data_IF_415348947937
#
_entry.id   IF_415348947937
#
_cell.length_a   1.000
_cell.length_b   1.000
_cell.length_c   1.000
_cell.angle_alpha   90.00
_cell.angle_beta   90.00
_cell.angle_gamma   90.00
#
_symmetry.space_group_name_H-M   'P 1'
#
loop_
_entity.id
_entity.type
_entity.pdbx_description
1 polymer ?
#
# COMPACT_ATOMS: atom_id res chain seq x y z
N UNK A 1 -16.77 40.37 0.21
CA UNK A 1 -16.63 39.20 -1.04
C UNK A 1 -17.54 37.75 -0.37
N UNK A 2 -18.15 38.31 0.77
CA UNK A 2 -18.15 36.83 1.52
C UNK A 2 -18.87 35.30 1.25
N UNK A 3 -19.69 35.83 0.81
CA UNK A 3 -21.00 34.64 0.53
C UNK A 3 -21.54 34.50 -0.74
N UNK A 4 -20.54 34.89 -2.09
CA UNK A 4 -21.35 34.80 -3.70
C UNK A 4 -22.18 33.90 -4.09
N UNK A 5 -21.64 32.08 -3.68
CA UNK A 5 -22.33 31.46 -3.57
C UNK A 5 -23.58 31.19 -3.20
N UNK A 6 -23.52 31.66 -1.85
CA UNK A 6 -24.49 31.33 -1.14
C UNK A 6 -25.87 32.46 -1.62
N UNK A 7 -25.13 33.54 -1.64
CA UNK A 7 -25.92 34.86 -2.45
C UNK A 7 -26.68 34.22 -3.88
N UNK A 8 -26.39 33.75 -4.66
CA UNK A 8 -26.81 32.96 -5.57
C UNK A 8 -27.94 32.11 -5.34
N UNK A 9 -28.23 31.92 -4.45
CA UNK A 9 -29.14 30.81 -4.40
C UNK A 9 -28.55 29.22 -4.77
N UNK A 10 -27.29 28.92 -4.86
CA UNK A 10 -26.29 28.19 -5.39
C UNK A 10 -26.66 27.05 -4.71
N UNK A 11 -26.95 25.52 -4.68
CA UNK A 11 -26.50 24.67 -4.22
C UNK A 11 -24.68 23.99 -4.20
N UNK A 12 -23.87 23.61 -2.89
CA UNK A 12 -22.82 23.25 -4.10
C UNK A 12 -22.70 21.94 -2.63
N UNK A 13 -21.19 21.70 -3.63
CA UNK A 13 -21.08 19.96 -2.70
C UNK A 13 -19.32 20.78 -2.53
N UNK A 14 -18.89 20.24 -1.22
CA UNK A 14 -17.12 19.94 -0.99
C UNK A 14 -17.00 18.87 -1.04
N UNK A 15 -16.05 18.83 -2.19
CA UNK A 15 -15.61 17.82 -2.57
C UNK A 15 -13.47 17.56 -2.19
N UNK A 16 -13.04 17.22 -1.14
CA UNK A 16 -13.46 16.08 -0.26
C UNK A 16 -13.64 17.06 0.87
N UNK A 17 -14.76 16.70 1.96
CA UNK A 17 -14.76 17.41 3.46
C UNK A 17 -14.07 16.49 4.18
N UNK A 18 -14.28 15.12 3.86
CA UNK A 18 -13.32 14.07 4.59
C UNK A 18 -12.90 13.01 2.84
N UNK A 19 -11.89 12.91 3.04
CA UNK A 19 -11.03 12.50 2.33
C UNK A 19 -10.70 10.42 3.18
N UNK A 20 -9.83 10.56 3.87
CA UNK A 20 -9.73 9.47 4.34
C UNK A 20 -8.45 8.79 3.41
N UNK A 21 -8.92 7.06 3.21
CA UNK A 21 -7.19 6.41 3.03
C UNK A 21 -7.94 5.16 2.05
N UNK A 22 -6.75 5.39 0.87
CA UNK A 22 -7.10 4.31 -0.20
C UNK A 22 -6.55 3.11 0.41
N UNK A 23 -7.27 2.20 1.38
CA UNK A 23 -6.67 0.69 1.75
C UNK A 23 -6.51 -0.05 0.93
N UNK A 24 -5.80 -0.51 1.08
CA UNK A 24 -5.28 -2.18 0.58
C UNK A 24 -4.61 -1.79 -1.08
N UNK A 25 -4.96 -1.92 -1.94
CA UNK A 25 -4.70 -1.77 -3.34
C UNK A 25 -6.20 -0.93 -4.33
N UNK A 26 -6.82 -0.53 -3.51
CA UNK A 26 -7.86 0.73 -3.75
C UNK A 26 -7.37 2.14 -4.61
N UNK A 27 -6.17 2.69 -4.13
CA UNK A 27 -6.08 3.67 -5.45
C UNK A 27 -6.17 3.27 -6.48
N UNK A 28 -6.31 4.87 -7.38
CA UNK A 28 -6.22 5.00 -8.58
C UNK A 28 -5.02 5.79 -9.31
N UNK A 29 -4.92 5.56 -10.49
CA UNK A 29 -3.82 6.20 -11.02
C UNK A 29 -4.51 7.53 -12.01
N UNK A 30 -3.63 8.81 -12.39
CA UNK A 30 -3.96 9.24 -12.82
C UNK A 30 -2.54 8.43 -14.36
N UNK A 31 -2.28 9.03 -15.79
CA UNK A 31 -1.81 9.13 -17.01
C UNK A 31 -0.33 8.88 -16.66
N UNK A 32 0.14 9.59 -15.76
CA UNK A 32 2.12 9.38 -15.35
C UNK A 32 2.49 9.16 -13.44
N UNK A 33 1.06 8.41 -13.00
CA UNK A 33 1.38 8.63 -11.67
C UNK A 33 -0.05 7.42 -11.19
N UNK A 34 0.32 6.57 -9.94
CA UNK A 34 -0.83 6.62 -9.15
C UNK A 34 -0.72 7.21 -7.89
N UNK A 35 -1.80 7.34 -7.59
CA UNK A 35 -2.54 8.31 -6.17
C UNK A 35 -1.65 7.22 -4.79
N UNK A 36 -1.45 8.17 -3.86
CA UNK A 36 -0.77 7.28 -2.44
C UNK A 36 -2.14 6.91 -2.11
N UNK A 37 -1.61 6.11 -0.73
CA UNK A 37 -2.60 5.75 0.05
C UNK A 37 -3.41 6.85 0.64
N UNK A 38 -2.76 7.73 1.40
CA UNK A 38 -3.27 8.89 1.64
C UNK A 38 -4.23 9.76 0.92
N UNK A 39 -5.31 9.67 1.21
CA UNK A 39 -6.50 10.45 0.62
C UNK A 39 -6.68 11.63 0.87
N UNK A 40 -5.92 12.63 2.39
CA UNK A 40 -6.36 13.53 3.15
C UNK A 40 -6.22 14.29 2.17
N UNK A 41 -6.62 14.89 0.88
CA UNK A 41 -6.50 15.70 -0.01
C UNK A 41 -6.73 17.23 0.61
N UNK A 42 -5.88 17.42 1.53
CA UNK A 42 -5.91 19.07 1.99
C UNK A 42 -7.76 19.04 2.82
N UNK A 43 -8.41 18.27 3.04
CA UNK A 43 -9.80 18.34 3.58
C UNK A 43 -10.23 19.26 5.19
N UNK A 44 -11.11 19.54 4.30
CA UNK A 44 -11.60 19.98 5.88
C UNK A 44 -11.35 19.20 7.00
N UNK A 45 -12.08 17.72 6.84
CA UNK A 45 -11.55 16.89 8.33
C UNK A 45 -10.35 16.00 7.64
N UNK A 46 -9.39 15.90 8.38
CA UNK A 46 -7.91 15.00 8.06
C UNK A 46 -8.21 13.94 7.48
N UNK A 47 -7.40 12.79 7.57
CA UNK A 47 -6.95 11.56 7.02
C UNK A 47 -7.44 10.93 8.13
N UNK A 48 -7.12 11.07 9.06
CA UNK A 48 -7.42 10.29 11.15
C UNK A 48 -8.96 10.73 11.38
N UNK A 49 -9.64 11.85 10.76
CA UNK A 49 -10.95 12.53 10.96
C UNK A 49 -10.39 13.46 11.86
N UNK A 50 -9.38 13.96 12.13
CA UNK A 50 -9.22 15.29 12.54
C UNK A 50 -9.63 16.53 12.02
N UNK A 51 -10.10 17.52 13.24
CA UNK A 51 -10.36 18.77 13.08
C UNK A 51 -9.10 19.95 12.80
N UNK A 52 -9.23 19.72 11.17
CA UNK A 52 -8.60 21.16 10.38
C UNK A 52 -8.82 22.28 11.37
N UNK A 53 -7.65 23.29 10.94
CA UNK A 53 -8.38 25.12 10.51
C UNK A 53 -9.13 25.41 9.59
N UNK A 54 -9.29 24.42 8.63
CA UNK A 54 -10.14 24.44 7.02
C UNK A 54 -11.72 24.04 7.45
N UNK A 55 -11.78 23.13 8.36
CA UNK A 55 -13.04 22.74 8.94
C UNK A 55 -13.47 23.97 9.65
N UNK A 56 -12.50 23.97 11.04
CA UNK A 56 -13.19 25.92 11.36
C UNK A 56 -13.49 26.49 10.96
N UNK A 57 -12.48 27.19 9.72
CA UNK A 57 -12.85 28.42 8.91
C UNK A 57 -14.26 28.06 8.72
N UNK A 58 -14.81 26.73 7.37
CA UNK A 58 -15.96 26.22 6.86
C UNK A 58 -17.34 26.70 7.69
N UNK A 59 -16.89 26.11 9.64
CA UNK A 59 -17.97 25.99 9.89
C UNK A 59 -17.83 27.27 10.97
N UNK A 60 -17.57 28.17 10.91
CA UNK A 60 -17.31 30.07 11.39
C UNK A 60 -18.42 30.69 10.71
N UNK A 61 -18.10 30.21 9.44
CA UNK A 61 -18.78 30.77 7.79
C UNK A 61 -20.08 30.54 7.87
N UNK A 62 -20.34 29.61 8.04
CA UNK A 62 -21.72 28.93 7.88
C UNK A 62 -22.62 29.17 8.87
N UNK A 63 -21.98 29.45 10.57
CA UNK A 63 -22.53 29.99 11.69
C UNK A 63 -22.98 31.93 11.30
N UNK A 64 -21.58 32.46 10.36
CA UNK A 64 -22.26 33.92 9.95
C UNK A 64 -23.46 34.20 9.27
N UNK A 65 -23.92 32.90 8.49
CA UNK A 65 -25.03 33.03 7.50
C UNK A 65 -26.55 33.41 8.62
N UNK A 66 -27.28 34.58 8.89
CA UNK A 66 -28.39 34.05 9.40
C UNK A 66 -29.57 33.20 9.45
N UNK A 67 -29.66 32.83 7.95
CA UNK A 67 -30.97 32.34 7.48
C UNK A 67 -30.34 30.88 6.74
N UNK A 68 -29.22 30.56 7.66
CA UNK A 68 -28.79 29.15 7.01
C UNK A 68 -29.85 27.97 8.23
N UNK A 69 -30.53 27.34 7.42
CA UNK A 69 -31.70 26.16 8.24
C UNK A 69 -31.01 25.44 9.22
N UNK A 70 -29.59 25.37 8.89
CA UNK A 70 -29.33 24.24 10.25
C UNK A 70 -28.02 24.46 10.63
N UNK A 71 -27.89 24.65 11.36
CA UNK A 71 -26.88 25.54 12.52
C UNK A 71 -25.36 24.20 12.52
N UNK A 72 -24.26 24.69 12.41
CA UNK A 72 -23.47 23.81 12.67
C UNK A 72 -23.78 23.07 14.47
N UNK A 73 -23.90 21.76 14.63
CA UNK A 73 -23.65 20.81 16.08
C UNK A 73 -22.29 21.55 16.37
N UNK A 74 -21.84 20.68 17.71
CA UNK A 74 -20.66 20.98 18.67
C UNK A 74 -19.87 19.88 17.72
N UNK A 75 -18.39 20.07 18.33
CA UNK A 75 -17.52 19.48 17.21
C UNK A 75 -16.97 18.11 18.29
N UNK A 76 -16.96 16.90 18.24
CA UNK A 76 -16.40 15.96 18.68
C UNK A 76 -15.49 16.33 18.91
N UNK A 77 -14.31 14.92 19.75
CA UNK A 77 -13.03 15.22 19.91
C UNK A 77 -12.78 14.67 19.12
N UNK A 78 -11.06 14.69 18.92
CA UNK A 78 -10.27 14.42 17.74
C UNK A 78 -10.21 12.92 18.92
N UNK A 79 -10.05 11.80 17.80
CA UNK A 79 -9.31 10.29 18.30
C UNK A 79 -8.42 10.27 18.99
N UNK A 80 -8.09 10.03 20.07
CA UNK A 80 -6.48 9.78 20.88
C UNK A 80 -5.49 8.79 19.83
N UNK A 81 -4.55 8.96 20.06
CA UNK A 81 -3.09 8.85 19.21
C UNK A 81 -2.43 8.18 19.74
N UNK A 82 -1.55 7.16 19.43
CA UNK A 82 -0.68 6.74 20.54
C UNK A 82 0.84 6.39 19.69
N UNK A 83 1.87 6.67 20.39
CA UNK A 83 2.99 6.16 19.78
C UNK A 83 3.36 4.71 20.23
N UNK A 84 3.36 3.76 19.37
CA UNK A 84 3.56 2.45 19.99
C UNK A 84 5.66 2.45 19.58
N UNK A 85 6.33 3.50 19.77
CA UNK A 85 7.41 3.02 19.32
C UNK A 85 8.61 2.69 18.15
N UNK A 86 9.28 1.91 17.91
CA UNK A 86 10.13 1.44 16.80
C UNK A 86 9.70 -0.46 17.19
N UNK A 87 9.21 -1.04 16.44
CA UNK A 87 9.30 -2.29 16.22
C UNK A 87 10.34 -3.30 15.36
N UNK A 88 11.02 -3.80 15.22
CA UNK A 88 12.16 -4.61 15.04
C UNK A 88 11.59 -5.65 14.40
N UNK A 89 11.98 -5.60 12.89
CA UNK A 89 11.29 -6.52 12.15
C UNK A 89 12.35 -7.80 11.60
N UNK A 90 11.78 -8.84 11.50
CA UNK A 90 12.52 -10.24 10.82
C UNK A 90 11.95 -10.43 9.45
N UNK A 91 13.00 -11.02 8.55
CA UNK A 91 12.76 -11.33 7.11
C UNK A 91 11.75 -12.85 7.13
N UNK A 92 10.81 -13.15 6.75
CA UNK A 92 10.56 -14.33 6.59
C UNK A 92 11.37 -14.97 5.14
N UNK A 93 11.71 -16.11 5.33
CA UNK A 93 12.09 -16.84 4.30
C UNK A 93 13.10 -16.51 3.80
N UNK A 94 14.23 -17.29 2.89
CA UNK A 94 15.33 -16.59 2.68
C UNK A 94 15.73 -15.77 1.50
N UNK A 95 14.62 -15.22 0.81
CA UNK A 95 14.69 -14.41 -0.52
C UNK A 95 13.17 -14.37 -0.75
N UNK A 96 12.91 -13.12 -1.37
CA UNK A 96 11.10 -12.64 -1.78
C UNK A 96 10.42 -13.52 -2.24
N UNK A 97 11.20 -14.83 -3.42
CA UNK A 97 10.42 -15.81 -4.39
C UNK A 97 9.92 -17.04 -3.45
N UNK A 98 10.74 -17.40 -2.84
CA UNK A 98 10.30 -18.60 -1.59
C UNK A 98 9.55 -18.31 -0.81
N UNK A 99 9.81 -16.91 -0.08
CA UNK A 99 8.02 -16.87 0.31
C UNK A 99 6.98 -16.43 -0.13
N UNK A 100 7.00 -15.89 -1.67
CA UNK A 100 6.06 -15.81 -2.13
C UNK A 100 5.38 -17.50 -2.67
N UNK A 101 6.22 -18.02 -3.25
CA UNK A 101 5.48 -19.35 -3.67
C UNK A 101 5.11 -19.85 -2.44
N UNK A 102 5.11 -19.53 -1.47
CA UNK A 102 4.62 -20.72 -0.10
C UNK A 102 2.71 -19.89 0.12
N UNK A 103 2.47 -18.94 -0.79
CA UNK A 103 1.55 -18.42 -0.95
C UNK A 103 0.58 -18.06 -2.32
N UNK A 104 1.19 -18.86 -3.18
CA UNK A 104 1.33 -18.44 -4.73
C UNK A 104 -0.15 -19.30 -5.28
N UNK A 105 -0.82 -18.63 -5.98
CA UNK A 105 -2.34 -19.11 -6.56
C UNK A 105 -2.02 -20.80 -7.26
N UNK A 106 -2.81 -20.86 -8.17
CA UNK A 106 -2.39 -22.64 -9.28
C UNK A 106 -1.82 -21.15 -10.62
N UNK A 107 -0.63 -21.70 -10.68
CA UNK A 107 0.12 -21.17 -11.92
C UNK A 107 -0.37 -21.89 -12.99
N UNK A 108 -0.78 -20.99 -14.25
CA UNK A 108 -0.80 -20.91 -15.22
C UNK A 108 0.23 -21.03 -16.36
N UNK A 109 0.33 -21.86 -17.30
CA UNK A 109 1.47 -22.14 -18.36
C UNK A 109 1.06 -21.57 -19.50
N UNK A 110 1.20 -20.42 -19.95
CA UNK A 110 1.15 -19.60 -21.44
C UNK A 110 2.75 -19.89 -22.59
N UNK A 111 2.40 -19.39 -23.24
CA UNK A 111 3.43 -19.17 -24.71
C UNK A 111 3.87 -17.40 -24.39
N UNK A 112 3.19 -16.76 -24.01
CA UNK A 112 3.17 -15.33 -23.99
C UNK A 112 2.82 -15.27 -22.47
N UNK A 113 3.44 -14.45 -21.53
CA UNK A 113 2.90 -13.34 -20.11
C UNK A 113 1.53 -13.13 -20.14
N UNK A 114 0.64 -14.07 -19.29
CA UNK A 114 -1.25 -13.71 -18.70
C UNK A 114 -1.15 -12.17 -18.41
N UNK A 115 -2.05 -11.45 -18.85
CA UNK A 115 -2.50 -10.65 -17.94
C UNK A 115 -3.18 -10.59 -16.37
N UNK A 116 -2.90 -9.68 -15.48
CA UNK A 116 -3.98 -10.02 -14.10
C UNK A 116 -4.92 -10.38 -14.59
N UNK A 117 -6.14 -10.19 -15.53
CA UNK A 117 -7.39 -10.09 -15.59
C UNK A 117 -7.40 -11.80 -16.45
N UNK A 118 -6.26 -12.10 -17.59
CA UNK A 118 -6.43 -13.51 -17.92
C UNK A 118 -6.22 -14.37 -16.61
N UNK A 119 -5.93 -14.41 -15.88
CA UNK A 119 -4.95 -14.92 -14.72
C UNK A 119 -6.28 -15.18 -13.47
N UNK A 120 -7.77 -14.30 -13.67
CA UNK A 120 -8.29 -13.53 -12.83
C UNK A 120 -8.36 -13.56 -11.63
N UNK A 121 -7.27 -12.73 -11.71
CA UNK A 121 -6.05 -12.26 -10.21
C UNK A 121 -6.56 -10.59 -10.06
N UNK A 122 -7.39 -9.71 -9.64
CA UNK A 122 -7.39 -8.51 -10.05
C UNK A 122 -6.76 -7.78 -9.30
N UNK A 123 -6.12 -7.85 -8.08
CA UNK A 123 -5.40 -7.11 -7.57
C UNK A 123 -3.73 -8.04 -7.18
N UNK A 124 -2.72 -6.57 -6.56
CA UNK A 124 -1.50 -7.45 -5.75
C UNK A 124 -0.54 -7.22 -6.98
N UNK A 125 -0.07 -8.61 -6.75
CA UNK A 125 1.30 -9.07 -7.68
C UNK A 125 1.09 -10.46 -8.23
N UNK A 126 1.48 -10.71 -9.15
CA UNK A 126 1.86 -11.65 -10.27
C UNK A 126 2.97 -12.47 -9.95
N UNK A 127 3.58 -13.15 -9.88
CA UNK A 127 5.30 -14.19 -10.19
C UNK A 127 5.04 -14.86 -11.52
N UNK A 128 6.05 -14.13 -12.21
CA UNK A 128 6.12 -14.56 -13.40
C UNK A 128 7.36 -15.29 -13.93
N UNK A 129 7.14 -16.49 -14.45
CA UNK A 129 8.66 -17.50 -14.16
C UNK A 129 8.78 -18.11 -15.58
N UNK A 130 10.26 -18.32 -15.86
CA UNK A 130 10.96 -19.05 -16.84
C UNK A 130 11.90 -19.49 -16.87
N UNK A 131 12.45 -20.47 -17.34
CA UNK A 131 13.68 -21.14 -17.36
C UNK A 131 14.23 -20.62 -18.47
N UNK A 132 15.01 -20.29 -18.82
CA UNK A 132 16.32 -19.87 -19.42
C UNK A 132 16.98 -21.19 -20.49
N UNK A 133 17.02 -22.00 -21.30
CA UNK A 133 17.79 -22.72 -21.98
C UNK A 133 18.95 -22.18 -22.51
N UNK A 134 19.41 -20.69 -22.71
CA UNK A 134 20.32 -20.52 -23.27
C UNK A 134 20.43 -19.07 -22.07
N UNK A 135 22.09 -18.30 -21.70
CA UNK A 135 22.14 -17.03 -20.83
C UNK A 135 21.97 -15.95 -22.24
N UNK A 136 21.78 -14.61 -21.88
CA UNK A 136 21.96 -13.38 -22.49
C UNK A 136 22.03 -12.40 -21.51
N UNK A 137 21.89 -11.55 -22.27
CA UNK A 137 22.17 -10.19 -21.15
C UNK A 137 21.22 -9.05 -21.49
N UNK A 138 20.34 -9.03 -22.34
CA UNK A 138 20.12 -7.62 -22.42
C UNK A 138 18.29 -8.07 -22.10
N UNK A 139 17.48 -7.77 -20.78
CA UNK A 139 15.91 -7.97 -20.90
C UNK A 139 15.16 -6.81 -21.01
N UNK A 140 14.34 -7.01 -21.83
CA UNK A 140 13.88 -6.01 -22.21
C UNK A 140 12.29 -6.08 -22.29
N UNK A 141 10.98 -5.44 -21.73
CA UNK A 141 9.78 -5.54 -21.82
C UNK A 141 9.40 -3.97 -21.71
N UNK A 142 8.38 -3.83 -23.03
CA UNK A 142 8.22 -2.65 -23.22
C UNK A 142 6.59 -2.64 -22.57
N UNK A 143 6.00 -3.49 -22.05
CA UNK A 143 4.65 -3.88 -21.76
C UNK A 143 4.31 -4.17 -20.06
N UNK A 144 5.68 -4.11 -19.12
CA UNK A 144 5.13 -4.01 -17.66
C UNK A 144 3.92 -3.03 -17.41
N UNK A 145 3.10 -3.40 -16.94
CA UNK A 145 2.04 -2.41 -16.08
C UNK A 145 2.10 -2.94 -14.47
N UNK A 146 2.52 -2.04 -13.57
CA UNK A 146 3.17 -0.75 -13.74
C UNK A 146 4.97 -1.03 -13.14
N UNK A 147 5.01 -2.20 -12.85
CA UNK A 147 6.40 -2.00 -11.89
C UNK A 147 6.84 -3.65 -11.90
N UNK A 148 7.96 -4.48 -12.47
CA UNK A 148 8.56 -5.50 -12.20
C UNK A 148 9.95 -5.88 -11.60
N UNK A 149 9.97 -6.29 -10.48
CA UNK A 149 11.03 -6.66 -10.06
C UNK A 149 11.49 -7.85 -10.59
N UNK A 150 12.88 -8.03 -11.37
CA UNK A 150 13.81 -9.31 -11.99
C UNK A 150 14.34 -10.09 -11.07
N UNK A 151 14.21 -10.97 -10.89
CA UNK A 151 14.99 -11.73 -10.17
C UNK A 151 15.85 -13.01 -11.15
N UNK A 152 16.72 -13.56 -11.20
CA UNK A 152 17.82 -14.49 -12.10
C UNK A 152 18.24 -15.05 -10.97
N UNK A 153 17.53 -16.59 -10.73
CA UNK A 153 18.63 -17.81 -9.65
C UNK A 153 18.14 -17.29 -8.25
N UNK A 154 16.86 -16.58 -8.52
CA UNK A 154 16.62 -16.13 -6.79
C UNK A 154 17.62 -14.50 -6.52
N UNK A 155 18.63 -14.21 -7.39
CA UNK A 155 19.45 -13.25 -7.27
C UNK A 155 18.33 -11.94 -7.80
N UNK A 156 18.22 -10.66 -6.80
CA UNK A 156 17.61 -9.25 -7.48
C UNK A 156 18.49 -8.66 -8.35
N UNK A 157 18.17 -8.41 -9.72
CA UNK A 157 18.60 -7.91 -10.49
C UNK A 157 18.41 -5.95 -10.97
N UNK A 158 17.37 -6.07 -10.15
CA UNK A 158 16.70 -4.82 -10.57
C UNK A 158 15.24 -4.78 -10.75
N UNK A 159 14.83 -3.42 -10.88
CA UNK A 159 13.34 -3.25 -11.29
C UNK A 159 13.76 -3.01 -12.74
N UNK A 160 12.51 -3.40 -13.45
CA UNK A 160 12.58 -3.50 -14.49
C UNK A 160 11.14 -3.26 -15.65
N UNK A 161 11.01 -2.84 -16.62
CA UNK A 161 10.42 -3.19 -18.01
C UNK A 161 11.09 -4.23 -18.79
N UNK A 162 10.94 -5.15 -18.48
CA UNK A 162 11.41 -6.12 -19.13
C UNK A 162 11.20 -7.61 -19.58
N UNK A 163 11.03 -8.34 -21.28
CA UNK A 163 10.59 -9.73 -21.50
C UNK A 163 11.26 -9.96 -23.27
N UNK A 164 12.44 -9.49 -23.52
CA UNK A 164 12.91 -10.14 -24.33
C UNK A 164 14.24 -10.28 -24.03
N UNK A 165 15.13 -11.30 -24.09
CA UNK A 165 16.31 -11.26 -23.92
C UNK A 165 17.30 -11.08 -25.24
N UNK A 166 18.24 -10.25 -25.04
CA UNK A 166 19.07 -10.24 -26.61
C UNK A 166 17.99 -9.97 -27.72
N UNK A 167 16.99 -9.31 -27.58
CA UNK A 167 15.63 -9.03 -28.56
C UNK A 167 14.86 -10.37 -29.21
N UNK A 168 15.06 -11.29 -28.25
CA UNK A 168 14.48 -12.81 -28.65
C UNK A 168 13.44 -12.54 -27.84
N UNK A 169 12.52 -12.73 -28.33
CA UNK A 169 11.09 -13.12 -27.05
C UNK A 169 11.20 -14.40 -26.69
N UNK A 170 10.73 -14.30 -24.85
CA UNK A 170 10.76 -15.53 -24.24
C UNK A 170 10.00 -15.92 -24.09
N UNK A 171 9.56 -17.49 -24.05
CA UNK A 171 8.19 -17.92 -24.30
C UNK A 171 7.48 -19.08 -23.00
N UNK A 172 7.12 -19.98 -22.93
CA UNK A 172 6.48 -20.54 -22.11
C UNK A 172 6.95 -20.45 -20.83
N UNK A 173 5.76 -19.16 -20.44
CA UNK A 173 5.97 -18.76 -18.74
C UNK A 173 4.79 -19.55 -18.37
N UNK A 174 4.94 -19.28 -16.81
CA UNK A 174 4.44 -19.40 -15.31
C UNK A 174 4.00 -18.59 -15.04
N UNK A 175 2.47 -18.05 -15.04
CA UNK A 175 2.65 -17.15 -13.98
C UNK A 175 1.23 -17.35 -13.08
N UNK A 176 1.76 -16.79 -11.84
CA UNK A 176 0.83 -17.11 -10.47
C UNK A 176 0.16 -16.36 -9.72
N UNK A 177 -0.82 -15.58 -9.75
CA UNK A 177 -1.06 -14.52 -8.91
C UNK A 177 -0.61 -14.74 -7.13
N UNK A 178 -0.48 -13.84 -6.22
CA UNK A 178 -0.14 -13.91 -5.33
C UNK A 178 -1.39 -13.54 -3.94
N UNK A 179 -1.64 -14.81 -3.22
CA UNK A 179 -2.79 -14.65 -2.35
C UNK A 179 -2.18 -13.93 -1.23
N UNK A 180 -2.95 -12.89 -1.09
CA UNK A 180 -2.67 -12.10 -0.42
C UNK A 180 -4.07 -12.02 0.77
N UNK A 181 -4.96 -12.50 1.14
CA UNK A 181 -5.94 -12.78 1.88
C UNK A 181 -5.22 -12.98 3.23
N UNK A 182 -5.95 -12.33 4.55
CA UNK A 182 -5.84 -12.13 5.67
C UNK A 182 -5.23 -13.23 6.30
N UNK A 183 -5.61 -14.52 5.80
CA UNK A 183 -5.69 -16.12 6.47
C UNK A 183 -3.84 -16.18 5.31
N UNK A 184 -3.94 -16.16 4.39
CA UNK A 184 -2.35 -16.06 3.69
C UNK A 184 -1.02 -15.26 4.31
N UNK A 185 -1.48 -14.43 4.79
CA UNK A 185 -0.54 -13.16 5.54
C UNK A 185 -0.59 -13.45 7.35
N UNK A 186 -1.75 -13.82 7.45
CA UNK A 186 -1.14 -14.70 8.88
C UNK A 186 -0.70 -16.08 9.14
N UNK A 187 -1.05 -17.22 7.80
CA UNK A 187 -0.14 -17.80 7.99
C UNK A 187 1.75 -17.85 7.21
N UNK A 188 1.91 -17.27 6.60
CA UNK A 188 3.15 -16.61 6.41
C UNK A 188 3.79 -16.23 7.71
N UNK A 189 3.11 -15.19 8.60
CA UNK A 189 3.70 -14.61 9.70
C UNK A 189 4.21 -15.34 11.22
N UNK A 190 2.72 -16.45 10.90
CA UNK A 190 2.75 -17.30 12.23
C UNK A 190 4.53 -18.47 12.20
N UNK A 191 4.37 -18.25 10.43
CA UNK A 191 5.54 -19.33 10.38
C UNK A 191 6.88 -18.90 10.92
N UNK A 192 6.89 -17.24 11.18
CA UNK A 192 8.53 -16.72 12.26
C UNK A 192 8.35 -16.77 13.58
N UNK A 193 6.52 -16.61 13.71
CA UNK A 193 6.36 -15.85 15.19
C UNK A 193 6.72 -17.22 16.01
N UNK A 194 6.18 -18.64 15.52
CA UNK A 194 6.05 -19.35 16.05
C UNK A 194 7.43 -19.98 16.68
N UNK A 195 8.39 -20.16 15.47
CA UNK A 195 9.82 -20.56 15.36
C UNK A 195 10.12 -19.55 16.10
N UNK A 196 10.29 -18.22 16.55
CA UNK A 196 11.00 -17.23 17.65
C UNK A 196 10.39 -17.44 18.70
N UNK A 197 9.35 -18.45 19.07
CA UNK A 197 8.19 -18.32 20.51
C UNK A 197 8.13 -16.60 21.32
N UNK A 198 7.75 -15.99 20.17
CA UNK A 198 7.33 -14.84 19.96
C UNK A 198 8.60 -13.56 21.04
N UNK A 199 9.63 -14.05 20.25
CA UNK A 199 10.80 -12.92 21.01
C UNK A 199 11.09 -12.11 19.97
N UNK A 200 11.65 -10.66 20.52
CA UNK A 200 11.60 -9.31 19.53
C UNK A 200 12.11 -10.40 18.49
N UNK A 201 12.19 -9.87 17.42
CA UNK A 201 13.45 -10.84 16.18
C UNK A 201 14.19 -9.18 15.66
N UNK A 202 15.28 -10.02 15.71
CA UNK A 202 16.22 -9.12 14.90
C UNK A 202 16.73 -9.18 14.09
N UNK A 203 17.09 -8.54 13.17
CA UNK A 203 17.87 -8.69 11.84
C UNK A 203 18.37 -7.26 11.44
N UNK A 204 19.62 -8.13 10.41
CA UNK A 204 20.38 -7.02 9.72
C UNK A 204 19.60 -5.94 8.51
N UNK A 205 20.00 -5.02 8.12
CA UNK A 205 19.14 -4.35 7.64
C UNK A 205 19.71 -4.97 5.85
N UNK A 206 18.39 -5.21 5.43
CA UNK A 206 18.36 -6.46 4.15
C UNK A 206 18.20 -5.19 3.04
N UNK A 207 18.96 -4.87 2.16
CA UNK A 207 19.32 -4.25 1.14
C UNK A 207 18.47 -4.79 -0.43
N UNK A 208 17.79 -5.66 -0.36
CA UNK A 208 17.03 -7.02 -1.21
C UNK A 208 15.49 -6.77 -0.74
N UNK A 209 14.31 -7.20 -1.78
CA UNK A 209 13.14 -7.13 -1.28
C UNK A 209 12.95 -8.46 -0.53
N UNK A 210 11.80 -8.17 0.18
CA UNK A 210 11.39 -9.27 1.16
C UNK A 210 10.00 -9.70 1.75
N UNK A 211 9.40 -10.03 2.43
CA UNK A 211 8.85 -10.05 3.56
C UNK A 211 9.35 -9.74 4.52
N UNK A 212 8.27 -9.06 5.41
CA UNK A 212 9.13 -8.85 6.92
C UNK A 212 8.00 -8.63 7.87
N UNK A 213 8.10 -9.67 9.22
CA UNK A 213 7.51 -9.24 10.41
C UNK A 213 7.91 -9.00 11.49
N UNK A 214 6.99 -8.44 12.65
CA UNK A 214 7.34 -7.83 13.63
C UNK A 214 6.42 -7.84 14.53
N UNK A 215 6.31 -7.90 15.98
CA UNK A 215 4.87 -7.51 16.91
C UNK A 215 5.87 -7.11 17.90
N UNK A 216 4.61 -6.48 18.28
CA UNK A 216 4.29 -5.63 19.68
C UNK A 216 3.55 -5.31 20.59
N UNK A 217 2.97 -5.41 21.59
CA UNK A 217 1.85 -5.36 22.58
C UNK A 217 1.83 -3.60 22.25
N UNK A 218 0.70 -3.39 22.32
CA UNK A 218 -0.21 -2.45 22.23
C UNK A 218 -0.88 -1.89 23.71
N UNK A 219 -0.42 -0.83 24.27
CA UNK A 219 -0.63 -0.48 25.54
C UNK A 219 -2.54 0.00 25.51
N UNK A 220 -2.81 0.80 24.54
CA UNK A 220 -4.24 0.63 23.95
C UNK A 220 -4.46 0.48 22.89
N UNK A 221 -5.63 0.63 22.61
CA UNK A 221 -5.86 0.40 20.97
C UNK A 221 -6.35 1.63 20.60
N UNK A 222 -5.53 2.57 19.80
CA UNK A 222 -5.43 4.12 19.79
C UNK A 222 -4.87 4.57 18.01
N UNK A 223 -5.54 5.49 17.34
CA UNK A 223 -4.85 5.82 15.83
C UNK A 223 -3.39 5.97 16.14
N UNK A 224 -2.53 5.69 14.83
CA UNK A 224 -1.48 5.57 14.95
C UNK A 224 -0.80 5.95 13.81
N UNK A 225 0.37 6.02 13.47
CA UNK A 225 0.80 6.14 11.61
C UNK A 225 2.34 5.33 12.20
N UNK A 226 2.23 4.36 10.85
CA UNK A 226 3.29 3.88 10.69
C UNK A 226 4.64 4.69 9.82
N UNK A 227 5.66 5.03 10.28
CA UNK A 227 6.70 5.79 10.11
C UNK A 227 7.61 4.89 8.82
N UNK A 228 7.69 5.19 7.31
CA UNK A 228 8.09 4.44 6.22
C UNK A 228 9.32 4.29 6.19
N UNK A 229 9.82 5.90 6.56
CA UNK A 229 11.32 6.11 6.21
C UNK A 229 12.42 5.51 6.57
N UNK A 230 13.20 5.62 5.44
CA UNK A 230 14.20 4.53 5.98
C UNK A 230 13.80 2.98 5.14
N UNK A 231 12.53 2.81 4.54
CA UNK A 231 12.17 2.00 3.84
C UNK A 231 12.27 2.03 2.26
N UNK A 232 12.07 1.42 1.34
CA UNK A 232 12.54 1.89 0.37
C UNK A 232 10.22 1.76 -0.63
N UNK A 233 10.64 0.61 -1.30
CA UNK A 233 8.63 0.24 -1.59
C UNK A 233 7.88 -0.78 -1.20
N UNK A 234 7.05 -0.79 -0.91
CA UNK A 234 6.33 -1.92 -0.61
C UNK A 234 5.01 -1.92 0.19
N UNK A 235 4.38 -2.87 0.27
CA UNK A 235 3.16 -3.11 1.43
C UNK A 235 2.91 -3.09 2.65
N UNK A 236 2.14 -2.23 3.30
CA UNK A 236 2.21 -2.77 4.77
C UNK A 236 0.75 -3.55 5.27
N UNK A 237 1.12 -4.83 5.97
CA UNK A 237 0.10 -5.44 6.67
C UNK A 237 -0.07 -5.37 8.47
N UNK A 238 -1.30 -4.85 8.78
CA UNK A 238 -1.36 -5.06 9.60
C UNK A 238 -2.35 -5.99 10.64
N UNK A 239 -2.22 -6.83 11.28
CA UNK A 239 -3.02 -8.34 12.23
C UNK A 239 -3.96 -8.94 11.17
N UNK A 240 -3.01 -8.79 9.91
CA UNK A 240 -3.63 -9.48 8.46
C UNK A 240 -4.53 -8.90 7.61
N UNK A 241 -4.93 -7.22 8.39
CA UNK A 241 -5.32 -6.45 7.30
C UNK A 241 -4.47 -5.58 6.30
N UNK A 242 -4.25 -5.64 5.13
CA UNK A 242 -3.77 -4.50 4.23
C UNK A 242 -4.01 -3.19 4.30
N UNK A 243 -3.27 -2.54 4.72
CA UNK A 243 -2.88 -0.78 5.21
C UNK A 243 -2.66 -0.18 4.06
N UNK A 244 -2.14 -0.45 2.69
CA UNK A 244 -1.40 0.31 1.77
C UNK A 244 -0.03 0.07 1.80
N UNK A 245 0.01 1.03 0.62
CA UNK A 245 1.29 0.57 0.21
C UNK A 245 2.44 1.88 0.49
N UNK A 246 3.48 1.93 0.73
CA UNK A 246 4.47 2.97 0.83
C UNK A 246 5.43 3.20 0.10
N UNK A 247 5.90 4.53 -0.33
CA UNK A 247 7.24 4.76 -0.95
C UNK A 247 7.55 5.91 -0.58
N UNK A 248 7.93 5.89 0.74
CA UNK A 248 8.87 7.28 1.22
C UNK A 248 10.13 7.68 0.15
N UNK A 249 10.86 7.23 -0.79
CA UNK A 249 11.59 7.48 -1.02
C UNK A 249 11.08 8.50 -2.77
N UNK A 250 10.06 8.09 -2.72
CA UNK A 250 9.32 8.78 -4.41
C UNK A 250 8.77 10.09 -3.16
N UNK A 251 8.06 9.81 -2.43
CA UNK A 251 6.99 10.83 -1.40
C UNK A 251 5.53 11.22 -2.34
N UNK A 252 5.03 12.10 -1.75
CA UNK A 252 5.04 12.67 -0.53
C UNK A 252 5.19 12.11 0.66
N UNK A 253 3.93 11.20 0.42
CA UNK A 253 3.33 10.46 1.82
C UNK A 253 4.68 10.22 2.03
N UNK A 254 4.69 9.84 3.60
CA UNK A 254 5.73 8.69 4.32
C UNK A 254 5.29 8.40 5.69
N UNK A 255 4.32 8.71 6.02
CA UNK A 255 3.14 8.16 7.18
C UNK A 255 2.20 7.31 5.97
N UNK A 256 1.71 6.25 7.02
CA UNK A 256 0.57 5.25 7.04
C UNK A 256 -0.26 5.72 8.12
N UNK A 257 -1.65 6.41 7.54
CA UNK A 257 -2.57 6.23 9.11
C UNK A 257 -3.20 4.94 9.61
N UNK A 258 -3.24 4.35 10.25
CA UNK A 258 -3.94 3.06 10.85
C UNK A 258 -4.31 3.50 11.90
N UNK A 259 -5.41 2.40 12.04
CA UNK A 259 -6.31 2.10 13.64
C UNK A 259 -5.78 0.69 13.83
N UNK A 260 -5.56 0.41 15.03
CA UNK A 260 -5.44 -1.02 16.21
C UNK A 260 -6.21 -1.17 16.69
N UNK A 261 -7.11 -2.55 15.44
CA UNK A 261 -8.76 -3.17 15.83
C UNK A 261 -8.13 -4.74 16.53
#
# INVERSE_FOLDING_TARGET
MNHMYYNWNASFNVYMIHGGTNFGFMNGAESDAAITTSYDYGAAIAENGDITPTYTAVRSWIQNISDWPQPPLDIPANNPASNYGQVTLQRIGANLISTLTQIQETCQQSQDPLSFEQLDHGYGYVLYTITLTAGGKNLVAPNIRDYGYVFVNNVYQGLHTGVTLDGVALQNWYACGINLTKAAIDQLASSVINDNKGAILSEKAASTPGVFVGQFVASALQDTFFDSRGWGKGQLFVNGYNVGRYWPTAGPQVTISMKLI
#
